data_IF_296975289880
#
_entry.id   IF_296975289880
#
_cell.length_a   1.000
_cell.length_b   1.000
_cell.length_c   1.000
_cell.angle_alpha   90.00
_cell.angle_beta   90.00
_cell.angle_gamma   90.00
#
_symmetry.space_group_name_H-M   'P 1'
#
loop_
_entity.id
_entity.type
_entity.pdbx_description
1 polymer ?
#
# COMPACT_ATOMS: atom_id res chain seq x y z
N UNK A 1 35.50 -38.41 8.27
CA UNK A 1 36.23 -36.87 8.28
C UNK A 1 35.02 -35.76 8.23
N UNK A 2 33.71 -36.38 8.59
CA UNK A 2 32.58 -35.59 8.45
C UNK A 2 31.37 -35.32 10.08
N UNK A 3 32.40 -35.92 11.06
CA UNK A 3 32.14 -35.72 12.12
C UNK A 3 32.49 -35.09 12.75
N UNK A 4 33.86 -34.19 12.65
CA UNK A 4 34.20 -33.44 13.17
C UNK A 4 33.89 -31.96 13.31
N UNK A 5 33.21 -31.46 12.46
CA UNK A 5 32.97 -30.34 11.94
C UNK A 5 31.52 -29.78 12.67
N UNK A 6 31.10 -30.44 13.04
CA UNK A 6 29.73 -30.10 13.82
C UNK A 6 29.80 -29.72 15.17
N UNK A 7 30.87 -30.05 15.85
CA UNK A 7 31.32 -30.04 17.09
C UNK A 7 31.90 -28.81 17.73
N UNK A 8 32.18 -28.03 16.47
CA UNK A 8 32.88 -26.47 16.81
C UNK A 8 31.26 -25.65 16.46
N UNK A 9 30.72 -26.14 15.79
CA UNK A 9 29.33 -24.81 15.55
C UNK A 9 28.50 -24.99 16.81
N UNK A 10 28.25 -25.67 17.77
CA UNK A 10 27.86 -25.70 19.05
C UNK A 10 28.62 -24.63 20.38
N UNK A 11 29.67 -24.29 19.80
CA UNK A 11 30.83 -24.08 21.20
C UNK A 11 30.52 -22.18 20.79
N UNK A 12 30.69 -21.88 20.14
CA UNK A 12 30.65 -20.02 19.52
C UNK A 12 29.05 -20.46 19.85
N UNK A 13 28.05 -20.17 20.23
CA UNK A 13 26.59 -20.08 20.31
C UNK A 13 26.20 -19.12 22.10
N UNK A 14 27.10 -20.45 22.57
CA UNK A 14 26.88 -19.99 24.41
C UNK A 14 27.44 -19.08 24.62
N UNK A 15 28.03 -18.57 24.41
CA UNK A 15 29.16 -17.23 24.39
C UNK A 15 28.83 -15.81 24.35
N UNK A 16 27.65 -15.54 24.37
CA UNK A 16 27.23 -14.37 23.75
C UNK A 16 25.78 -14.14 24.60
N UNK A 17 25.41 -14.72 25.84
CA UNK A 17 24.26 -14.58 26.27
C UNK A 17 24.79 -14.43 28.10
N UNK A 18 25.95 -13.75 28.61
CA UNK A 18 25.95 -13.44 29.58
C UNK A 18 27.02 -11.70 29.67
N UNK A 19 26.13 -11.11 29.70
CA UNK A 19 26.45 -9.65 29.77
C UNK A 19 25.03 -8.77 29.81
N UNK A 20 24.92 -8.13 30.69
CA UNK A 20 23.76 -6.93 30.63
C UNK A 20 23.09 -6.80 31.92
N UNK A 21 22.86 -6.97 32.94
CA UNK A 21 22.21 -6.38 33.96
C UNK A 21 23.20 -5.63 34.88
N UNK A 22 22.51 -3.55 34.34
CA UNK A 22 22.89 -2.86 35.01
C UNK A 22 21.66 -2.04 35.12
N UNK A 23 21.14 -2.16 36.56
CA UNK A 23 19.65 -1.47 37.13
C UNK A 23 20.44 0.08 37.21
N UNK A 24 20.07 0.94 37.05
CA UNK A 24 20.11 2.78 37.64
C UNK A 24 18.51 3.08 37.41
N UNK A 25 18.21 3.06 38.79
CA UNK A 25 17.57 4.15 39.19
C UNK A 25 17.76 5.06 39.93
N UNK A 26 17.18 6.51 39.28
CA UNK A 26 16.84 8.18 40.01
C UNK A 26 15.62 8.38 39.74
N UNK A 27 15.06 8.64 41.14
CA UNK A 27 13.81 9.53 41.24
C UNK A 27 14.21 10.93 40.71
N UNK A 28 13.00 11.71 40.53
CA UNK A 28 12.88 13.04 41.15
C UNK A 28 11.99 13.70 40.35
N UNK A 29 10.22 13.76 40.87
CA UNK A 29 9.63 15.11 41.29
C UNK A 29 9.68 15.80 40.52
N UNK A 30 8.82 16.99 40.21
CA UNK A 30 8.45 18.20 40.40
C UNK A 30 7.21 18.34 39.51
N UNK A 31 5.89 18.23 40.84
CA UNK A 31 4.50 18.87 39.96
C UNK A 31 5.17 20.07 39.13
N UNK A 32 4.11 20.47 38.16
CA UNK A 32 3.57 21.78 38.05
C UNK A 32 2.53 22.20 37.08
N UNK A 33 1.16 22.13 37.73
CA UNK A 33 -0.14 23.12 37.45
C UNK A 33 0.02 24.35 36.91
N UNK A 34 -0.22 23.98 35.45
CA UNK A 34 -0.79 24.86 34.48
C UNK A 34 -1.85 25.32 34.09
N UNK A 35 -2.43 25.92 34.84
CA UNK A 35 -4.26 26.34 34.96
C UNK A 35 -4.67 26.47 33.02
N UNK A 36 -5.53 26.43 33.08
CA UNK A 36 -6.44 26.61 32.01
C UNK A 36 -7.29 28.11 32.47
N UNK A 37 -6.99 29.14 31.16
CA UNK A 37 -8.14 30.12 31.15
C UNK A 37 -9.34 29.93 30.93
N UNK A 38 -10.71 30.26 31.40
CA UNK A 38 -11.86 30.03 30.91
C UNK A 38 -11.90 30.82 30.16
N UNK A 39 -12.93 30.76 28.37
CA UNK A 39 -13.31 31.06 27.47
C UNK A 39 -14.87 32.01 28.10
N UNK A 40 -14.86 33.07 27.90
CA UNK A 40 -15.97 33.92 28.17
C UNK A 40 -16.93 34.01 26.63
N UNK A 41 -18.46 33.22 27.08
CA UNK A 41 -19.16 33.23 26.37
C UNK A 41 -19.55 34.65 25.94
N UNK A 42 -19.58 35.40 24.57
CA UNK A 42 -20.35 36.06 23.61
C UNK A 42 -20.15 35.81 22.70
N UNK A 43 -22.02 36.18 22.14
CA UNK A 43 -22.90 36.00 21.03
C UNK A 43 -23.22 37.18 20.87
N UNK A 44 -23.30 37.20 19.91
CA UNK A 44 -23.96 38.99 19.20
C UNK A 44 -24.95 38.26 18.32
N UNK A 45 -25.84 38.42 18.48
CA UNK A 45 -26.84 38.90 17.18
C UNK A 45 -27.12 38.42 15.59
N UNK A 46 -28.04 37.87 15.70
CA UNK A 46 -28.87 37.31 14.56
C UNK A 46 -29.14 38.84 13.40
N UNK A 47 -28.76 38.51 12.08
CA UNK A 47 -29.53 39.44 11.39
C UNK A 47 -29.62 38.69 10.33
N UNK A 48 -30.72 38.96 9.52
CA UNK A 48 -31.74 38.03 8.62
C UNK A 48 -31.20 37.74 7.15
N UNK A 49 -31.90 36.78 6.69
CA UNK A 49 -31.23 36.04 5.36
C UNK A 49 -31.48 37.18 4.49
N UNK A 50 -30.92 36.57 3.13
CA UNK A 50 -31.07 37.31 2.12
C UNK A 50 -30.99 36.10 1.01
N UNK A 51 -31.55 35.56 0.75
CA UNK A 51 -32.05 34.49 -0.54
C UNK A 51 -31.32 35.39 -2.09
N UNK A 52 -29.92 34.86 -2.46
CA UNK A 52 -29.82 34.74 -3.93
C UNK A 52 -29.18 33.48 -4.33
N UNK A 53 -30.06 32.41 -4.81
CA UNK A 53 -29.97 31.70 -5.91
C UNK A 53 -29.38 32.25 -6.82
N UNK A 54 -27.80 32.06 -7.09
CA UNK A 54 -27.15 31.82 -7.84
C UNK A 54 -26.56 30.54 -8.34
N UNK A 55 -27.41 29.81 -9.11
CA UNK A 55 -26.53 28.41 -9.36
C UNK A 55 -25.25 28.65 -10.72
N UNK A 56 -24.38 28.36 -9.99
CA UNK A 56 -22.61 28.59 -10.21
C UNK A 56 -22.86 26.84 -11.20
N UNK A 57 -22.68 26.83 -12.03
CA UNK A 57 -22.44 25.52 -13.05
C UNK A 57 -20.96 25.30 -12.89
N UNK A 58 -20.48 25.20 -11.92
CA UNK A 58 -18.89 24.77 -11.53
C UNK A 58 -18.15 24.18 -10.06
N UNK A 59 -19.47 22.82 -10.14
CA UNK A 59 -18.87 21.30 -9.54
C UNK A 59 -18.95 20.63 -10.13
N UNK A 60 -17.69 20.50 -10.93
CA UNK A 60 -17.37 19.07 -11.63
C UNK A 60 -15.84 19.05 -11.38
N UNK A 61 -15.22 19.99 -10.62
CA UNK A 61 -13.81 19.56 -10.17
C UNK A 61 -13.01 19.68 -8.61
N UNK A 62 -14.07 19.05 -8.36
CA UNK A 62 -13.51 18.77 -6.34
C UNK A 62 -14.21 17.37 -6.68
N UNK A 63 -13.61 16.28 -7.14
CA UNK A 63 -13.23 14.50 -6.77
C UNK A 63 -12.51 14.72 -5.67
N UNK A 64 -12.66 15.67 -4.51
CA UNK A 64 -11.71 15.56 -3.13
C UNK A 64 -10.80 14.12 -3.06
N UNK A 65 -9.82 14.56 -3.13
CA UNK A 65 -8.76 13.43 -2.83
C UNK A 65 -9.14 12.54 -2.10
N UNK A 66 -9.44 11.24 -2.64
CA UNK A 66 -10.56 10.17 -2.11
C UNK A 66 -8.95 9.72 -1.08
N UNK A 67 -8.80 10.00 0.28
CA UNK A 67 -8.46 9.46 1.24
C UNK A 67 -8.53 8.41 1.72
N UNK A 68 -7.80 7.03 1.50
CA UNK A 68 -8.04 5.70 1.75
C UNK A 68 -7.53 5.33 3.11
N UNK A 69 -8.09 4.81 3.70
CA UNK A 69 -7.16 4.27 5.04
C UNK A 69 -7.22 2.75 4.79
N UNK A 70 -6.10 2.06 5.17
CA UNK A 70 -6.23 0.90 5.43
C UNK A 70 -5.48 0.27 6.80
N UNK A 71 -5.64 -0.78 6.93
CA UNK A 71 -5.17 -1.29 8.39
C UNK A 71 -4.09 -1.88 7.99
N UNK A 72 -2.84 -2.49 9.55
CA UNK A 72 -1.73 -2.52 8.60
C UNK A 72 -1.52 -4.28 8.38
N UNK A 73 -2.25 -5.15 8.10
CA UNK A 73 -2.38 -6.25 7.38
C UNK A 73 -2.47 -5.56 5.93
N UNK A 74 -3.56 -4.98 5.61
CA UNK A 74 -3.70 -4.59 3.93
C UNK A 74 -2.10 -3.49 3.91
N UNK A 75 -1.66 -2.94 4.43
CA UNK A 75 -0.37 -2.03 3.83
C UNK A 75 0.76 -3.11 3.88
N UNK A 76 0.71 -4.16 4.47
CA UNK A 76 1.59 -4.94 4.46
C UNK A 76 1.47 -5.69 2.71
N UNK A 77 -0.19 -6.44 2.57
CA UNK A 77 -0.15 -6.95 1.50
C UNK A 77 0.01 -6.24 0.12
N UNK A 78 -0.28 -5.01 0.20
CA UNK A 78 -0.48 -4.15 -0.90
C UNK A 78 1.19 -3.77 -0.95
N UNK A 79 2.42 -3.33 0.28
CA UNK A 79 3.35 -3.09 -0.18
C UNK A 79 4.32 -4.23 -0.46
N UNK A 80 3.81 -5.74 -0.06
CA UNK A 80 4.28 -6.75 -0.70
C UNK A 80 4.27 -7.32 -2.14
N UNK A 81 2.90 -6.76 -2.41
CA UNK A 81 2.03 -6.81 -4.44
C UNK A 81 3.04 -5.98 -5.14
N UNK A 82 3.39 -4.64 -4.45
CA UNK A 82 4.23 -4.04 -5.08
C UNK A 82 5.39 -4.46 -5.37
N UNK A 83 6.22 -5.54 -4.61
CA UNK A 83 7.80 -5.69 -4.44
C UNK A 83 7.23 -6.82 -5.28
N UNK A 84 6.37 -7.54 -4.99
CA UNK A 84 6.70 -8.65 -5.54
C UNK A 84 6.62 -8.76 -7.50
N UNK A 85 5.60 -7.66 -7.70
CA UNK A 85 5.32 -7.52 -9.12
C UNK A 85 6.18 -6.42 -9.79
N UNK A 86 6.43 -5.48 -9.06
CA UNK A 86 6.97 -3.96 -9.74
C UNK A 86 8.34 -3.98 -9.17
N UNK A 87 9.69 -4.82 -8.43
CA UNK A 87 10.67 -3.92 -7.79
C UNK A 87 11.86 -3.12 -8.55
N UNK A 88 11.74 -3.86 -10.17
CA UNK A 88 12.64 -2.61 -10.29
C UNK A 88 12.34 -1.55 -11.49
N UNK A 89 10.81 -1.51 -10.66
CA UNK A 89 9.72 0.20 -11.29
C UNK A 89 10.37 1.52 -10.20
N UNK A 90 9.77 2.42 -10.90
CA UNK A 90 9.53 3.55 -9.94
C UNK A 90 8.54 3.48 -8.93
N UNK A 91 8.76 4.45 -7.99
CA UNK A 91 7.76 4.73 -6.85
C UNK A 91 5.98 5.08 -7.40
N UNK A 92 6.17 5.26 -8.49
CA UNK A 92 4.78 5.37 -9.10
C UNK A 92 4.67 3.95 -10.05
N UNK A 93 5.44 3.31 -10.89
CA UNK A 93 4.82 2.35 -11.36
C UNK A 93 4.76 1.21 -10.31
N UNK A 94 5.02 1.48 -8.53
CA UNK A 94 4.73 0.56 -7.96
C UNK A 94 3.31 0.74 -7.25
N UNK A 95 3.40 2.27 -7.11
CA UNK A 95 1.56 2.49 -6.94
C UNK A 95 0.60 2.18 -7.97
N UNK A 96 1.10 1.91 -9.21
CA UNK A 96 -0.16 1.48 -10.12
C UNK A 96 -0.46 0.30 -9.47
N UNK A 97 0.57 -0.79 -10.10
CA UNK A 97 0.32 -1.65 -9.44
C UNK A 97 -1.02 -1.94 -7.99
N UNK A 98 -0.24 -1.03 -6.96
CA UNK A 98 -1.44 -1.20 -5.71
C UNK A 98 -2.99 -1.01 -6.42
N UNK A 99 -2.53 0.54 -6.84
CA UNK A 99 -4.09 0.86 -8.03
C UNK A 99 -4.23 0.10 -8.72
N UNK A 100 -3.92 -1.31 -9.47
CA UNK A 100 -4.86 -1.95 -9.82
C UNK A 100 -4.96 -2.93 -9.27
N UNK A 101 -4.89 -3.73 -7.88
CA UNK A 101 -5.81 -4.55 -6.84
C UNK A 101 -6.65 -3.60 -6.70
N UNK A 102 -6.71 -2.08 -6.40
CA UNK A 102 -8.13 -1.87 -5.67
C UNK A 102 -8.95 -1.38 -6.63
N UNK A 103 -8.45 -1.41 -7.90
CA UNK A 103 -10.09 -1.35 -8.94
C UNK A 103 -10.12 -2.62 -8.78
N UNK A 104 -9.40 -3.57 -9.02
CA UNK A 104 -9.65 -4.80 -9.07
C UNK A 104 -11.27 -4.95 -7.67
N UNK A 105 -10.79 -4.79 -6.43
CA UNK A 105 -11.66 -4.69 -5.17
C UNK A 105 -12.91 -3.95 -5.28
N UNK A 106 -12.57 -2.60 -6.36
CA UNK A 106 -13.98 -1.58 -6.60
C UNK A 106 -14.67 -2.45 -7.72
N UNK A 107 -14.26 -3.27 -8.84
CA UNK A 107 -14.85 -3.78 -9.77
C UNK A 107 -15.65 -5.49 -9.51
N UNK A 108 -17.24 -5.61 -9.75
CA UNK A 108 -17.76 -6.58 -9.70
C UNK A 108 -17.29 -7.68 -10.64
N UNK A 109 -16.56 -8.09 -11.52
CA UNK A 109 -15.11 -9.10 -12.13
C UNK A 109 -14.65 -9.84 -10.94
N UNK A 110 -14.19 -8.96 -9.83
CA UNK A 110 -12.82 -9.56 -9.06
C UNK A 110 -13.29 -9.68 -7.43
N UNK A 111 -12.88 -10.69 -6.62
CA UNK A 111 -13.01 -10.53 -5.01
C UNK A 111 -13.24 -9.27 -4.40
N UNK A 112 -14.06 -9.12 -3.41
CA UNK A 112 -14.35 -7.65 -3.06
C UNK A 112 -13.47 -7.42 -1.61
N UNK A 113 -11.80 -8.41 -1.57
CA UNK A 113 -10.87 -7.40 -0.55
C UNK A 113 -9.85 -8.12 -1.30
N UNK A 114 -9.26 -6.48 -0.66
CA UNK A 114 -7.33 -6.88 -1.07
C UNK A 114 -6.84 -8.21 -0.94
N UNK A 115 -6.63 -8.98 -0.10
CA UNK A 115 -6.01 -10.17 0.62
C UNK A 115 -6.91 -11.00 -0.69
N UNK A 116 -8.06 -11.37 -0.88
CA UNK A 116 -8.97 -12.17 -1.94
C UNK A 116 -8.44 -11.49 -3.29
N UNK A 117 -8.04 -10.80 -3.82
CA UNK A 117 -7.54 -10.01 -4.84
C UNK A 117 -6.61 -10.54 -5.29
N UNK A 118 -5.71 -10.23 -4.36
CA UNK A 118 -4.57 -10.25 -4.05
C UNK A 118 -4.32 -12.20 -4.36
N UNK A 119 -4.50 -12.30 -4.13
CA UNK A 119 -4.71 -14.74 -3.62
C UNK A 119 -5.87 -15.19 -4.93
N UNK A 120 -6.26 -14.35 -5.17
CA UNK A 120 -6.88 -14.93 -6.83
C UNK A 120 -6.41 -15.73 -7.78
N UNK A 121 -7.23 -16.56 -7.96
CA UNK A 121 -6.95 -17.79 -8.97
C UNK A 121 -7.94 -17.54 -10.67
N UNK A 122 -7.33 -17.52 -11.74
CA UNK A 122 -7.82 -17.54 -12.84
C UNK A 122 -8.64 -18.91 -13.00
N UNK A 123 -9.36 -18.43 -14.09
CA UNK A 123 -10.74 -20.05 -14.28
C UNK A 123 -9.80 -21.20 -14.82
N UNK A 124 -8.40 -20.93 -15.63
CA UNK A 124 -7.80 -22.52 -15.65
C UNK A 124 -7.10 -22.66 -14.46
N UNK A 125 -7.07 -21.76 -13.52
CA UNK A 125 -6.25 -23.03 -11.76
C UNK A 125 -5.21 -22.06 -11.60
N UNK A 126 -4.60 -21.03 -12.43
CA UNK A 126 -3.61 -20.51 -12.75
C UNK A 126 -3.62 -19.58 -11.43
N UNK A 127 -2.74 -18.25 -11.28
CA UNK A 127 -3.00 -16.91 -10.00
C UNK A 127 -3.11 -15.97 -11.19
N UNK A 128 -4.14 -15.25 -10.78
CA UNK A 128 -4.19 -13.81 -10.97
C UNK A 128 -2.74 -13.01 -11.25
N UNK A 129 -1.95 -13.08 -9.94
CA UNK A 129 -0.61 -12.57 -10.39
C UNK A 129 0.20 -13.90 -9.90
N UNK A 130 0.91 -13.71 -11.15
CA UNK A 130 2.49 -14.95 -11.09
C UNK A 130 3.03 -14.75 -10.55
N UNK A 131 3.85 -14.16 -9.71
CA UNK A 131 4.41 -13.62 -8.01
C UNK A 131 3.85 -14.90 -6.92
N UNK A 132 2.77 -15.22 -7.07
CA UNK A 132 1.57 -16.48 -5.95
C UNK A 132 2.30 -17.45 -6.63
N UNK A 133 2.87 -18.23 -7.67
CA UNK A 133 3.26 -18.91 -8.05
C UNK A 133 4.03 -19.98 -6.76
N UNK A 134 4.16 -21.08 -6.44
CA UNK A 134 5.26 -21.32 -5.36
C UNK A 134 7.13 -21.30 -5.54
N UNK A 135 7.21 -21.04 -4.39
CA UNK A 135 8.62 -20.41 -4.29
C UNK A 135 9.07 -19.08 -5.61
N UNK A 136 7.31 -18.13 -5.77
CA UNK A 136 7.72 -16.92 -6.45
C UNK A 136 8.00 -15.23 -5.23
N UNK A 137 8.08 -14.83 -6.52
CA UNK A 137 8.30 -13.26 -6.16
C UNK A 137 7.34 -13.21 -4.49
N UNK A 138 6.48 -13.23 -4.29
CA UNK A 138 5.62 -13.20 -3.32
C UNK A 138 6.38 -13.61 -1.61
N UNK A 139 6.76 -14.53 -2.07
CA UNK A 139 7.43 -15.37 -0.69
C UNK A 139 8.93 -15.60 -0.39
N UNK A 140 9.65 -14.95 -1.83
CA UNK A 140 10.97 -14.59 -1.54
C UNK A 140 11.81 -12.63 -1.73
N UNK A 141 10.72 -12.70 -1.85
CA UNK A 141 10.86 -11.05 -1.91
C UNK A 141 10.33 -10.40 -0.72
N UNK A 142 10.84 -9.46 -0.01
CA UNK A 142 10.73 -8.19 1.16
C UNK A 142 10.69 -6.92 0.61
N UNK A 143 9.04 -6.02 1.17
CA UNK A 143 8.97 -4.55 0.57
C UNK A 143 10.19 -3.58 1.39
N UNK A 144 10.84 -3.23 0.05
CA UNK A 144 11.27 -2.01 0.50
C UNK A 144 10.90 -0.76 0.76
N UNK A 145 11.55 0.52 1.60
CA UNK A 145 10.85 1.17 1.28
C UNK A 145 9.98 2.64 0.13
N UNK A 146 10.62 2.02 -0.84
CA UNK A 146 9.69 2.67 -2.05
C UNK A 146 8.40 1.80 -1.94
N UNK A 147 8.03 1.03 -2.08
CA UNK A 147 6.91 0.12 -1.81
C UNK A 147 6.26 0.71 -0.57
N UNK A 148 6.48 1.00 0.71
CA UNK A 148 5.64 1.68 1.62
C UNK A 148 5.19 3.25 1.11
N UNK A 149 6.15 4.01 0.59
CA UNK A 149 6.07 5.47 -0.13
C UNK A 149 4.75 5.33 -0.92
N UNK A 150 4.78 3.86 -2.42
CA UNK A 150 3.56 3.63 -2.76
C UNK A 150 2.21 3.42 -2.45
N UNK A 151 2.67 2.99 -1.16
CA UNK A 151 1.35 3.12 -0.33
C UNK A 151 0.68 3.66 -0.05
N UNK A 152 1.67 4.72 0.41
CA UNK A 152 1.14 6.24 1.43
C UNK A 152 1.10 7.46 0.31
N UNK A 153 1.16 7.22 -1.14
CA UNK A 153 0.81 7.94 -2.33
C UNK A 153 -0.73 7.52 -2.80
N UNK A 154 -1.21 6.30 -2.37
CA UNK A 154 -2.28 5.80 -2.37
C UNK A 154 -2.80 6.26 -2.04
N UNK A 155 -2.83 6.02 -0.59
CA UNK A 155 -3.50 6.47 0.76
C UNK A 155 -4.05 8.02 0.68
N UNK A 156 -2.76 9.30 0.27
CA UNK A 156 -3.25 10.65 -0.01
C UNK A 156 -3.98 10.77 -0.95
N UNK A 157 -4.27 9.52 -1.78
CA UNK A 157 -5.49 9.76 -2.62
C UNK A 157 -4.71 10.31 -4.59
N UNK A 158 -3.48 9.62 -4.50
CA UNK A 158 -2.62 9.59 -5.67
C UNK A 158 -3.56 8.66 -6.60
N UNK A 159 -4.00 8.55 -7.64
CA UNK A 159 -4.53 7.59 -8.79
C UNK A 159 -4.15 8.36 -10.65
N UNK A 160 -3.21 7.64 -10.83
CA UNK A 160 -3.43 7.98 -12.09
C UNK A 160 -3.07 6.49 -12.55
N UNK A 161 -4.07 5.62 -12.61
CA UNK A 161 -4.16 4.06 -13.02
C UNK A 161 -5.54 3.84 -14.33
N UNK A 162 -6.13 4.91 -13.96
CA UNK A 162 -7.45 5.15 -15.61
C UNK A 162 -8.56 3.66 -15.20
N UNK A 163 -8.49 3.41 -13.90
CA UNK A 163 -9.32 2.54 -13.68
C UNK A 163 -8.39 1.15 -14.03
N UNK A 164 -7.89 0.70 -14.47
CA UNK A 164 -6.76 -0.52 -14.70
C UNK A 164 -6.96 -1.33 -13.98
N UNK A 165 -7.24 -2.21 -14.82
CA UNK A 165 -7.57 -4.01 -14.00
C UNK A 165 -6.33 -4.98 -14.83
N UNK A 166 -6.04 -4.47 -15.77
CA UNK A 166 -5.07 -5.63 -15.85
C UNK A 166 -3.85 -4.75 -16.51
N UNK A 167 -2.65 -5.60 -15.98
CA UNK A 167 -1.17 -5.25 -16.80
C UNK A 167 -0.38 -6.28 -16.59
N UNK A 168 0.83 -6.32 -17.57
CA UNK A 168 1.45 -7.38 -18.14
C UNK A 168 2.81 -6.16 -18.37
N UNK A 169 4.10 -7.29 -18.29
CA UNK A 169 5.00 -6.42 -19.01
C UNK A 169 5.61 -5.99 -20.33
N UNK A 170 5.64 -4.65 -20.52
CA UNK A 170 5.63 -4.02 -21.76
C UNK A 170 6.91 -5.00 -23.14
N UNK A 171 5.98 -5.80 -24.15
CA UNK A 171 6.62 -6.61 -25.28
C UNK A 171 6.13 -6.25 -26.29
N UNK A 172 6.49 -6.27 -27.35
CA UNK A 172 6.92 -5.71 -28.68
C UNK A 172 6.24 -7.27 -29.62
N UNK A 173 5.83 -8.67 -28.88
CA UNK A 173 5.21 -9.07 -29.52
C UNK A 173 3.10 -8.70 -28.70
N UNK A 174 2.37 -9.64 -29.73
CA UNK A 174 1.09 -9.83 -29.18
C UNK A 174 1.13 -11.08 -27.90
N UNK A 175 0.49 -10.13 -26.75
CA UNK A 175 -0.21 -11.07 -26.48
C UNK A 175 -2.02 -11.21 -26.03
N UNK A 176 -2.22 -12.43 -25.07
CA UNK A 176 -3.66 -12.01 -25.13
C UNK A 176 -4.07 -10.90 -24.70
N UNK A 177 -3.14 -10.17 -23.22
CA UNK A 177 -3.71 -8.58 -23.26
C UNK A 177 -4.19 -7.93 -23.80
N UNK A 178 -2.87 -7.68 -25.28
CA UNK A 178 -3.60 -6.75 -26.26
C UNK A 178 -4.30 -6.93 -27.21
N UNK A 179 -4.72 -8.33 -27.23
CA UNK A 179 -5.59 -8.80 -28.21
C UNK A 179 -7.14 -9.06 -27.29
N UNK A 180 -7.61 -8.60 -26.12
CA UNK A 180 -8.26 -8.96 -25.79
C UNK A 180 -9.21 -8.10 -24.96
N UNK A 181 -8.24 -6.87 -24.15
CA UNK A 181 -8.01 -5.60 -23.78
C UNK A 181 -7.90 -4.47 -23.91
N UNK A 182 -8.45 -3.59 -23.56
CA UNK A 182 -8.82 -2.17 -23.79
C UNK A 182 -7.45 -1.66 -23.81
N UNK A 183 -6.26 -1.55 -24.10
CA UNK A 183 -5.14 -0.32 -23.92
C UNK A 183 -5.42 0.80 -23.43
N UNK A 184 -4.56 0.85 -22.19
CA UNK A 184 -5.09 2.32 -21.44
C UNK A 184 -3.24 3.23 -21.58
N UNK A 185 -2.61 2.65 -20.94
CA UNK A 185 -0.70 3.33 -21.18
C UNK A 185 0.01 2.30 -20.85
N UNK A 186 1.23 2.81 -20.77
CA UNK A 186 2.29 2.28 -20.40
C UNK A 186 3.19 2.99 -19.55
N UNK A 187 3.84 2.40 -18.27
CA UNK A 187 4.66 3.25 -17.54
C UNK A 187 5.44 2.22 -16.75
N UNK A 188 7.32 2.83 -17.44
CA UNK A 188 8.49 1.83 -17.18
C UNK A 188 8.50 0.54 -17.59
N UNK A 189 8.14 -0.50 -17.05
CA UNK A 189 8.31 -1.71 -17.89
C UNK A 189 6.90 -2.51 -18.14
N UNK A 190 5.81 -1.63 -17.69
CA UNK A 190 4.38 -2.37 -17.68
C UNK A 190 3.34 -1.60 -18.71
N UNK A 191 2.64 -2.28 -19.32
CA UNK A 191 1.63 -1.82 -19.90
C UNK A 191 0.32 -2.30 -19.44
N UNK A 192 -0.75 -1.29 -19.43
CA UNK A 192 -2.45 -1.17 -18.60
C UNK A 192 -2.96 -1.64 -19.33
N UNK A 193 -4.09 -2.34 -18.70
CA UNK A 193 -5.50 -2.81 -19.86
C UNK A 193 -6.55 -2.86 -18.98
N UNK A 194 -7.93 -2.11 -19.25
CA UNK A 194 -9.23 -2.35 -18.94
C UNK A 194 -10.00 -3.34 -19.53
#
# INVERSE_FOLDING_TARGET
MKMLWVKLQVLVIMSVMLCSAFVSTHNASADEQAQMPEAKNICPARAPLKEVCILSEDAEADEAKRVRNFDEREIYSLTKIAMAEAEGESTEGKALVIMVVLNRVSSEEFADTIEDVIHERTSDGGWQFTSMYDGGRWYTTEPTEDCYKAVEMVMNGWDESKGALYFERTSAEETWHSRNLEYLFSEGNHTFYK
#
